data_IF_175664967839
#
_entry.id   IF_175664967839
#
_cell.length_a   1.000
_cell.length_b   1.000
_cell.length_c   1.000
_cell.angle_alpha   90.00
_cell.angle_beta   90.00
_cell.angle_gamma   90.00
#
_symmetry.space_group_name_H-M   'P 1'
#
loop_
_entity.id
_entity.type
_entity.pdbx_description
1 polymer ?
#
# COMPACT_ATOMS: atom_id res chain seq x y z
N UNK A 1 8.16 11.35 -27.74
CA UNK A 1 7.70 9.68 -28.69
C UNK A 1 8.69 8.80 -28.85
N UNK A 2 9.24 8.06 -27.63
CA UNK A 2 9.90 7.09 -27.85
C UNK A 2 10.56 6.50 -26.65
N UNK A 3 11.51 7.75 -26.12
CA UNK A 3 11.76 7.82 -24.55
C UNK A 3 10.45 8.10 -23.40
N UNK A 4 9.60 8.42 -23.39
CA UNK A 4 8.52 8.79 -22.74
C UNK A 4 7.94 7.83 -22.58
N UNK A 5 7.26 7.24 -23.42
CA UNK A 5 6.73 6.08 -23.41
C UNK A 5 7.14 4.95 -22.80
N UNK A 6 8.52 4.63 -22.83
CA UNK A 6 9.17 3.59 -21.88
C UNK A 6 9.50 4.00 -20.53
N UNK A 7 9.88 5.32 -20.31
CA UNK A 7 9.53 5.93 -18.78
C UNK A 7 8.14 5.80 -18.00
N UNK A 8 6.90 6.12 -18.52
CA UNK A 8 5.74 5.88 -17.95
C UNK A 8 5.17 4.26 -17.98
N UNK A 9 5.85 3.32 -18.70
CA UNK A 9 5.88 2.01 -19.15
C UNK A 9 6.45 1.36 -16.91
N UNK A 10 7.74 1.70 -17.05
CA UNK A 10 8.62 1.61 -15.83
C UNK A 10 7.59 2.30 -14.50
N UNK A 11 7.01 2.87 -14.62
CA UNK A 11 6.46 3.67 -13.63
C UNK A 11 5.38 2.83 -13.30
N UNK A 12 4.61 1.90 -14.47
CA UNK A 12 3.32 1.59 -14.05
C UNK A 12 3.28 0.34 -13.57
N UNK A 13 4.72 -0.17 -14.11
CA UNK A 13 5.14 -1.60 -13.57
C UNK A 13 5.46 -1.54 -11.82
N UNK A 14 6.32 -0.45 -11.50
CA UNK A 14 6.60 -0.29 -9.95
C UNK A 14 5.66 -0.19 -9.62
N UNK A 15 4.60 0.17 -9.82
CA UNK A 15 3.02 0.85 -9.16
C UNK A 15 2.49 -0.46 -8.76
N UNK A 16 2.53 -1.35 -9.73
CA UNK A 16 1.56 -2.69 -9.61
C UNK A 16 2.88 -3.61 -8.86
N UNK A 17 4.10 -3.28 -8.70
CA UNK A 17 4.71 -4.21 -8.07
C UNK A 17 4.66 -4.12 -6.15
N UNK A 18 4.77 -2.65 -6.16
CA UNK A 18 4.32 -2.06 -4.75
C UNK A 18 2.93 -2.48 -4.42
N UNK A 19 2.12 -2.41 -5.41
CA UNK A 19 0.65 -3.20 -4.56
C UNK A 19 0.95 -4.36 -4.41
N UNK A 20 1.62 -5.26 -5.11
CA UNK A 20 1.81 -6.78 -4.72
C UNK A 20 2.51 -6.83 -3.53
N UNK A 21 3.34 -6.03 -3.06
CA UNK A 21 4.04 -6.09 -1.61
C UNK A 21 3.16 -5.93 -0.88
N UNK A 22 1.88 -5.14 -1.06
CA UNK A 22 1.18 -4.23 0.09
C UNK A 22 0.04 -5.20 0.34
N UNK A 23 -0.29 -5.83 -0.62
CA UNK A 23 -1.32 -6.82 -0.20
C UNK A 23 -0.35 -8.36 0.20
N UNK A 24 0.74 -8.71 -0.02
CA UNK A 24 1.74 -9.69 0.96
C UNK A 24 2.10 -8.95 2.41
N UNK A 25 2.19 -8.20 2.18
CA UNK A 25 2.72 -7.34 3.66
C UNK A 25 1.23 -7.63 4.90
N UNK A 26 0.45 -7.03 3.68
CA UNK A 26 -1.26 -6.82 4.46
C UNK A 26 -1.92 -8.39 5.20
N UNK A 27 -1.64 -9.58 4.43
CA UNK A 27 -1.71 -10.75 4.54
C UNK A 27 -0.79 -11.21 5.86
N UNK A 28 0.51 -11.01 5.73
CA UNK A 28 1.59 -11.43 6.84
C UNK A 28 0.79 -10.84 8.12
N UNK A 29 0.39 -9.36 8.36
CA UNK A 29 -0.18 -8.73 9.31
C UNK A 29 -1.23 -9.26 9.84
N UNK A 30 -2.51 -9.65 9.21
CA UNK A 30 -3.58 -10.41 9.76
C UNK A 30 -2.96 -12.05 10.30
N UNK A 31 -2.13 -12.52 9.43
CA UNK A 31 -1.77 -13.71 9.82
C UNK A 31 -1.31 -13.57 11.66
N UNK A 32 -0.04 -12.48 11.30
CA UNK A 32 0.32 -12.56 12.73
C UNK A 32 0.08 -11.96 13.94
N UNK A 33 -1.62 -11.84 13.35
CA UNK A 33 -2.88 -11.85 14.92
C UNK A 33 -3.97 -12.65 14.81
N UNK A 34 -3.59 -13.35 14.37
CA UNK A 34 -4.38 -15.32 14.57
C UNK A 34 -4.01 -15.50 16.06
N UNK A 35 -2.98 -16.04 16.11
CA UNK A 35 -2.13 -16.25 17.76
C UNK A 35 -2.79 -15.42 18.70
N UNK A 36 -2.88 -13.98 18.37
CA UNK A 36 -3.38 -13.09 19.65
C UNK A 36 -5.09 -12.93 19.66
N UNK A 37 -5.59 -13.43 18.61
CA UNK A 37 -6.82 -13.90 18.51
C UNK A 37 -7.81 -15.01 19.52
N UNK A 38 -6.52 -15.77 19.67
CA UNK A 38 -7.09 -17.69 20.28
C UNK A 38 -6.66 -17.38 21.59
N UNK A 39 -5.80 -16.54 22.08
CA UNK A 39 -5.41 -16.00 23.49
C UNK A 39 -6.58 -15.04 24.13
N UNK A 40 -7.29 -15.72 25.05
CA UNK A 40 -8.53 -15.27 25.74
C UNK A 40 -8.76 -14.53 26.45
N UNK A 41 -7.69 -13.09 26.13
CA UNK A 41 -7.20 -12.13 27.10
C UNK A 41 -8.12 -11.30 26.31
N UNK A 42 -9.10 -10.53 26.54
CA UNK A 42 -10.43 -9.63 25.61
C UNK A 42 -9.10 -8.32 25.76
N UNK A 43 -8.27 -7.78 26.02
CA UNK A 43 -7.76 -6.57 25.53
C UNK A 43 -6.84 -6.97 24.08
N UNK A 44 -6.30 -7.95 24.21
CA UNK A 44 -5.58 -8.62 23.16
C UNK A 44 -6.04 -8.58 21.64
N UNK A 45 -7.40 -9.24 22.01
CA UNK A 45 -8.44 -9.63 20.81
C UNK A 45 -8.79 -8.01 20.15
N UNK A 46 -8.98 -7.07 21.27
CA UNK A 46 -9.61 -5.76 21.04
C UNK A 46 -8.31 -5.22 19.68
N UNK A 47 -6.96 -5.26 20.29
CA UNK A 47 -6.06 -5.03 19.86
C UNK A 47 -5.69 -5.45 18.19
N UNK A 48 -5.98 -6.95 17.92
CA UNK A 48 -5.65 -7.51 16.75
C UNK A 48 -6.69 -6.70 15.58
N UNK A 49 -8.24 -6.73 16.52
CA UNK A 49 -9.42 -6.29 15.78
C UNK A 49 -8.93 -4.75 15.06
N UNK A 50 -8.78 -4.16 15.93
CA UNK A 50 -8.26 -2.36 15.66
C UNK A 50 -7.18 -1.89 15.15
N UNK A 51 -6.08 -3.09 15.04
CA UNK A 51 -4.81 -3.14 13.87
C UNK A 51 -5.25 -3.27 12.57
N UNK A 52 -5.86 -4.81 12.67
CA UNK A 52 -6.43 -5.03 10.99
C UNK A 52 -7.02 -3.91 10.22
N UNK A 53 -8.21 -3.08 11.27
CA UNK A 53 -8.79 -2.47 10.56
C UNK A 53 -7.74 -0.97 10.36
N UNK A 54 -7.20 -0.39 11.08
CA UNK A 54 -6.04 0.40 10.92
C UNK A 54 -5.08 0.20 9.29
N UNK A 55 -4.81 -0.91 9.55
CA UNK A 55 -3.75 -1.37 8.64
C UNK A 55 -4.29 -1.59 7.03
N UNK A 56 -5.51 -1.93 6.87
CA UNK A 56 -6.71 -1.80 5.80
C UNK A 56 -7.09 -0.88 5.59
N UNK A 57 -7.52 0.11 6.53
CA UNK A 57 -7.42 1.76 5.99
C UNK A 57 -6.12 2.35 5.64
N UNK A 58 -5.23 2.54 6.40
CA UNK A 58 -4.12 2.56 5.91
C UNK A 58 -3.57 2.51 4.32
N UNK A 59 -3.94 1.20 4.03
CA UNK A 59 -2.97 0.53 2.47
C UNK A 59 -4.31 1.57 1.54
N UNK A 60 -5.90 1.18 1.84
CA UNK A 60 -6.88 1.76 0.94
C UNK A 60 -6.69 3.33 0.75
N UNK A 61 -5.89 3.78 2.00
CA UNK A 61 -6.49 5.60 1.95
C UNK A 61 -5.13 6.04 1.50
N UNK A 62 -4.07 5.37 1.98
CA UNK A 62 -2.29 6.53 2.01
C UNK A 62 -1.87 6.13 0.54
N UNK A 63 -1.92 4.13 0.37
CA UNK A 63 -1.45 3.93 -1.10
C UNK A 63 -1.73 4.63 -2.22
N UNK A 64 -3.24 4.62 -2.56
CA UNK A 64 -3.54 5.10 -3.90
C UNK A 64 -3.53 6.42 -3.61
N UNK A 65 -3.63 7.26 -2.76
CA UNK A 65 -3.32 8.84 -2.45
C UNK A 65 -2.01 9.04 -2.81
N UNK A 66 -1.13 8.29 -2.16
CA UNK A 66 0.22 8.43 -2.64
C UNK A 66 0.98 8.15 -4.01
N UNK A 67 0.30 6.83 -4.54
CA UNK A 67 0.15 7.01 -5.97
C UNK A 67 0.06 8.18 -6.75
N UNK A 68 -1.09 8.69 -7.00
CA UNK A 68 -1.65 10.10 -7.26
C UNK A 68 -0.85 11.27 -6.91
N UNK A 69 -0.24 11.29 -5.87
CA UNK A 69 0.69 12.18 -5.66
C UNK A 69 2.22 12.38 -6.43
N UNK A 70 2.59 11.31 -6.76
CA UNK A 70 3.66 11.12 -6.82
C UNK A 70 3.42 11.31 -8.88
N UNK A 71 2.32 10.37 -9.47
CA UNK A 71 1.76 10.74 -10.51
C UNK A 71 1.98 12.25 -11.10
N UNK A 72 1.09 12.97 -10.12
CA UNK A 72 1.51 14.64 -10.14
C UNK A 72 2.71 15.37 -10.01
N UNK A 73 3.34 15.02 -9.52
CA UNK A 73 5.02 15.14 -9.39
C UNK A 73 5.82 14.84 -10.50
N UNK A 74 5.29 13.78 -11.21
CA UNK A 74 6.24 12.79 -12.40
C UNK A 74 5.78 13.89 -13.30
N UNK A 75 4.51 14.25 -13.22
CA UNK A 75 4.32 14.98 -14.70
C UNK A 75 3.90 16.47 -14.83
N UNK A 76 4.77 16.97 -13.50
CA UNK A 76 5.00 17.96 -13.14
C UNK A 76 6.49 18.82 -13.62
N UNK A 77 7.46 17.56 -13.48
CA UNK A 77 8.35 17.54 -13.80
C UNK A 77 8.81 17.67 -15.36
N UNK A 78 7.71 17.01 -16.30
CA UNK A 78 7.63 16.80 -17.74
C UNK A 78 7.10 17.94 -18.50
N UNK A 79 7.01 19.13 -17.85
CA UNK A 79 6.33 19.99 -18.17
C UNK A 79 7.03 20.98 -18.35
N UNK A 80 8.40 21.27 -17.67
CA UNK A 80 9.47 21.91 -17.33
C UNK A 80 10.58 22.25 -17.75
N UNK A 81 10.87 20.80 -18.93
CA UNK A 81 11.65 20.78 -19.78
C UNK A 81 10.94 20.74 -21.25
#
# INVERSE_FOLDING_TARGET
GKKEEKMIYSIREKIKAAFFIIFGSASTTISAMVPLMVLGIGFVRGFAITTIIGVLVGILITRPAYAEIVQMGTSKEKSEK
#
